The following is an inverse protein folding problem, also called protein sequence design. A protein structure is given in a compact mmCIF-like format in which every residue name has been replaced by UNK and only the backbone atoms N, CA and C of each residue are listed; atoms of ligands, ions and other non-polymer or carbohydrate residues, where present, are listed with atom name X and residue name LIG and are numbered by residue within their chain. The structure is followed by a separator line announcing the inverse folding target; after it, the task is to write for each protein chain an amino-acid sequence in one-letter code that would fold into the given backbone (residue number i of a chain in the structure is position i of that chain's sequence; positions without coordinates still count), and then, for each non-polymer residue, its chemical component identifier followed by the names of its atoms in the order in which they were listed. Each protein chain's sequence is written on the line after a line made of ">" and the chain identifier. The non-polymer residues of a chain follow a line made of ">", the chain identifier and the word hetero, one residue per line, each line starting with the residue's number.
data_IF_902690788362
#
_entry.id   IF_902690788362
#
_cell.length_a   1.000
_cell.length_b   1.000
_cell.length_c   1.000
_cell.angle_alpha   90.00
_cell.angle_beta   90.00
_cell.angle_gamma   90.00
#
_symmetry.space_group_name_H-M   'P 1'
#
loop_
_entity.id
_entity.type
_entity.pdbx_description
1 polymer ?
#
# COMPACT_ATOMS: atom_id res chain seq x y z
N UNK A 1 -23.79 -13.56 -2.20
CA UNK A 1 -23.43 -11.97 -3.44
C UNK A 1 -23.02 -12.57 -4.79
N UNK A 2 -23.27 -13.94 -5.28
CA UNK A 2 -22.77 -14.21 -6.25
C UNK A 2 -24.11 -14.49 -7.16
N UNK A 3 -25.68 -14.11 -6.81
CA UNK A 3 -26.43 -14.94 -7.61
C UNK A 3 -27.04 -13.84 -7.94
N UNK A 4 -26.33 -12.99 -8.78
CA UNK A 4 -27.16 -11.51 -10.07
C UNK A 4 -25.98 -11.12 -10.83
N UNK A 5 -24.64 -12.10 -10.99
CA UNK A 5 -23.69 -11.77 -12.21
C UNK A 5 -24.52 -12.37 -13.45
N UNK A 6 -24.59 -11.58 -14.72
CA UNK A 6 -25.63 -11.93 -15.64
C UNK A 6 -24.38 -12.83 -16.43
N UNK A 7 -25.57 -13.70 -17.47
CA UNK A 7 -24.78 -15.05 -17.87
C UNK A 7 -22.98 -14.43 -18.58
N UNK A 8 -23.01 -12.82 -19.15
CA UNK A 8 -21.84 -12.51 -19.53
C UNK A 8 -20.53 -12.36 -18.78
N UNK A 9 -21.13 -11.43 -17.55
CA UNK A 9 -20.06 -11.47 -16.76
C UNK A 9 -19.25 -12.64 -15.97
N UNK A 10 -20.32 -13.71 -15.85
CA UNK A 10 -19.76 -15.09 -15.39
C UNK A 10 -18.67 -15.67 -16.32
N UNK A 11 -18.71 -15.63 -17.60
CA UNK A 11 -17.69 -16.00 -18.35
C UNK A 11 -16.21 -15.92 -17.92
N UNK A 12 -15.84 -14.68 -17.89
CA UNK A 12 -14.65 -14.16 -17.18
C UNK A 12 -14.40 -14.83 -15.95
N UNK A 13 -15.85 -14.88 -14.60
CA UNK A 13 -15.66 -15.49 -13.46
C UNK A 13 -15.08 -17.18 -13.76
N UNK A 14 -15.61 -17.79 -14.11
CA UNK A 14 -16.14 -19.26 -14.27
C UNK A 14 -15.02 -19.54 -15.22
N UNK A 15 -14.16 -18.84 -16.37
CA UNK A 15 -12.92 -19.00 -17.15
C UNK A 15 -11.60 -18.94 -16.76
N UNK A 16 -11.43 -18.76 -15.07
CA UNK A 16 -10.54 -18.18 -14.45
C UNK A 16 -9.79 -19.74 -13.93
N UNK A 17 -8.31 -19.44 -14.19
CA UNK A 17 -7.66 -20.53 -14.18
C UNK A 17 -6.35 -20.50 -13.02
N UNK A 18 -6.24 -21.18 -11.91
CA UNK A 18 -4.86 -20.54 -10.98
C UNK A 18 -4.10 -20.78 -11.44
N UNK A 19 -2.73 -20.66 -11.25
CA UNK A 19 -1.80 -21.17 -11.65
C UNK A 19 -0.65 -19.92 -10.15
N UNK A 20 0.69 -20.61 -9.59
CA UNK A 20 1.67 -20.51 -8.72
C UNK A 20 2.77 -20.35 -9.73
N UNK A 21 3.92 -19.47 -9.26
CA UNK A 21 4.86 -18.85 -9.75
C UNK A 21 6.22 -19.32 -8.84
N UNK A 22 7.14 -20.09 -9.31
CA UNK A 22 8.07 -21.21 -8.34
C UNK A 22 9.02 -20.45 -9.30
N UNK A 23 10.43 -19.92 -8.26
CA UNK A 23 11.50 -20.19 -9.15
C UNK A 23 11.49 -18.91 -10.74
N UNK A 24 10.61 -18.22 -10.75
CA UNK A 24 10.23 -17.33 -11.84
C UNK A 24 9.70 -17.90 -12.69
N UNK A 25 9.28 -18.84 -12.88
CA UNK A 25 8.03 -19.81 -13.52
C UNK A 25 6.50 -20.26 -13.25
N UNK A 26 5.63 -19.87 -14.38
CA UNK A 26 4.64 -19.70 -13.93
C UNK A 26 3.44 -21.47 -13.86
N UNK A 27 3.24 -22.57 -12.84
CA UNK A 27 2.91 -23.70 -13.15
C UNK A 27 1.35 -23.83 -12.78
N UNK A 28 0.64 -24.58 -13.79
CA UNK A 28 -0.98 -24.62 -13.50
C UNK A 28 -1.07 -25.93 -12.45
N UNK A 29 -2.01 -26.61 -11.88
CA UNK A 29 -2.25 -27.42 -10.75
C UNK A 29 -1.53 -28.79 -11.24
N UNK A 30 -1.58 -29.38 -12.00
CA UNK A 30 -1.16 -30.44 -12.39
C UNK A 30 0.84 -30.54 -12.65
N UNK A 31 0.89 -29.31 -13.64
CA UNK A 31 2.23 -29.32 -13.57
C UNK A 31 3.15 -28.89 -12.27
N UNK A 32 2.32 -28.15 -11.33
CA UNK A 32 3.18 -27.63 -10.07
C UNK A 32 3.44 -28.85 -8.96
N UNK A 33 2.25 -30.16 -9.39
CA UNK A 33 2.20 -31.21 -8.65
C UNK A 33 3.33 -32.19 -9.06
N UNK A 34 3.33 -32.16 -10.36
CA UNK A 34 4.74 -33.23 -11.11
C UNK A 34 6.17 -32.56 -10.59
N UNK A 35 6.20 -31.47 -10.28
CA UNK A 35 7.41 -30.98 -9.59
C UNK A 35 7.29 -30.73 -7.58
N UNK A 36 6.34 -31.08 -7.37
CA UNK A 36 6.13 -31.24 -5.87
C UNK A 36 5.72 -30.33 -5.49
N UNK A 37 4.64 -30.00 -5.79
CA UNK A 37 3.90 -28.36 -5.35
C UNK A 37 2.86 -29.43 -5.23
N UNK A 38 1.81 -29.37 -4.00
CA UNK A 38 0.50 -29.12 -4.02
C UNK A 38 -0.19 -27.83 -3.90
N UNK A 39 -1.24 -27.41 -5.27
CA UNK A 39 -1.21 -26.07 -5.61
C UNK A 39 -3.52 -26.37 -5.71
N UNK A 40 -4.05 -25.85 -4.95
CA UNK A 40 -4.92 -26.01 -4.95
C UNK A 40 -6.20 -24.48 -5.11
N UNK A 41 -6.58 -24.74 -5.09
CA UNK A 41 -7.99 -23.96 -5.85
C UNK A 41 -9.31 -24.12 -5.10
N UNK A 42 -9.88 -22.79 -4.00
CA UNK A 42 -10.93 -22.76 -3.06
C UNK A 42 -11.76 -21.49 -3.73
N UNK A 43 -13.05 -21.84 -2.49
CA UNK A 43 -13.53 -20.42 -2.53
C UNK A 43 -13.70 -20.33 -0.86
N UNK A 44 -13.38 -18.77 -0.64
CA UNK A 44 -13.22 -18.96 0.59
C UNK A 44 -14.73 -17.66 0.84
N UNK A 45 -16.08 -18.29 0.89
CA UNK A 45 -17.22 -17.66 0.86
C UNK A 45 -17.44 -17.28 -0.86
N UNK A 46 -17.46 -16.29 -1.05
CA UNK A 46 -17.59 -15.70 -2.73
C UNK A 46 -16.42 -15.26 -3.27
N UNK A 47 -15.18 -15.14 -2.16
CA UNK A 47 -13.75 -14.97 -2.97
C UNK A 47 -12.66 -16.49 -3.61
N UNK A 48 -12.46 -16.02 -4.26
CA UNK A 48 -10.97 -16.65 -4.90
C UNK A 48 -9.92 -17.03 -4.21
N UNK A 49 -9.45 -18.44 -3.70
CA UNK A 49 -8.23 -18.40 -2.92
C UNK A 49 -7.43 -19.41 -3.75
N UNK A 50 -5.68 -19.12 -4.03
CA UNK A 50 -4.95 -20.46 -4.21
C UNK A 50 -3.88 -20.48 -2.67
N UNK A 51 -4.09 -22.43 -2.91
CA UNK A 51 -2.83 -22.21 -2.11
C UNK A 51 -1.73 -22.80 -2.48
N UNK A 52 -0.52 -22.80 -2.15
CA UNK A 52 0.76 -23.76 -2.47
C UNK A 52 0.87 -24.34 -1.50
N UNK A 53 1.23 -25.61 -1.36
CA UNK A 53 1.88 -26.63 -0.43
C UNK A 53 3.57 -26.60 -0.71
N UNK A 54 4.37 -26.56 -0.40
CA UNK A 54 5.83 -26.70 -1.28
C UNK A 54 6.06 -28.66 -0.52
N UNK A 55 6.10 -29.20 -1.10
CA UNK A 55 6.23 -30.66 -0.95
C UNK A 55 7.70 -31.10 -1.77
N UNK A 56 8.83 -30.44 -2.45
CA UNK A 56 9.90 -30.47 -3.34
C UNK A 56 10.71 -31.04 -2.50
N UNK A 57 11.14 -30.99 -1.22
CA UNK A 57 11.92 -31.25 -0.05
C UNK A 57 13.25 -30.07 -0.43
N UNK A 58 13.01 -29.02 -1.11
CA UNK A 58 13.98 -27.73 -0.85
C UNK A 58 13.04 -26.48 -0.80
N UNK A 59 13.80 -25.10 -0.36
CA UNK A 59 13.64 -24.27 -0.66
C UNK A 59 13.71 -23.40 -1.51
N UNK A 60 12.33 -22.54 -2.19
CA UNK A 60 12.00 -22.35 -3.42
C UNK A 60 12.39 -20.61 -3.17
N UNK A 61 12.04 -20.14 -4.38
CA UNK A 61 11.51 -18.77 -4.68
C UNK A 61 10.06 -18.86 -4.91
N UNK A 62 9.00 -18.48 -4.11
CA UNK A 62 7.78 -17.74 -4.36
C UNK A 62 7.68 -16.38 -5.40
N UNK A 63 7.43 -16.61 -6.24
CA UNK A 63 7.03 -15.37 -7.04
C UNK A 63 5.35 -14.73 -6.83
N UNK A 64 4.72 -15.36 -7.05
CA UNK A 64 3.08 -15.19 -6.67
C UNK A 64 2.06 -15.86 -7.17
N UNK A 65 1.11 -15.89 -7.22
CA UNK A 65 -0.21 -16.52 -7.24
C UNK A 65 -0.78 -15.45 -8.55
N UNK A 66 -1.62 -16.72 -9.66
CA UNK A 66 -2.58 -15.66 -10.33
C UNK A 66 -3.65 -16.40 -10.86
N UNK A 67 -4.66 -15.89 -10.99
CA UNK A 67 -6.08 -16.49 -11.36
C UNK A 67 -5.81 -15.61 -13.30
N UNK A 68 -6.22 -16.40 -14.23
CA UNK A 68 -6.11 -16.22 -15.29
C UNK A 68 -7.17 -16.86 -16.51
N UNK A 69 -7.53 -15.83 -17.22
CA UNK A 69 -8.33 -16.42 -18.31
C UNK A 69 -8.26 -15.77 -19.43
N UNK A 70 -8.46 -16.58 -20.36
CA UNK A 70 -7.65 -15.99 -22.09
C UNK A 70 -8.28 -16.47 -23.00
N UNK A 71 -9.10 -16.33 -24.39
CA UNK A 71 -9.36 -16.69 -25.34
C UNK A 71 -9.63 -15.42 -26.48
N UNK A 72 -9.52 -16.07 -27.54
CA UNK A 72 -9.73 -14.97 -28.74
C UNK A 72 -11.02 -14.17 -29.07
N UNK A 73 -10.85 -13.19 -29.71
CA UNK A 73 -12.25 -12.62 -29.93
C UNK A 73 -13.33 -12.54 -28.93
N UNK A 74 -12.64 -11.36 -28.10
CA UNK A 74 -13.70 -11.39 -26.76
C UNK A 74 -14.05 -12.48 -25.83
N UNK A 75 -13.04 -13.29 -25.92
CA UNK A 75 -13.53 -14.74 -25.51
C UNK A 75 -13.69 -14.91 -23.79
N UNK A 76 -12.96 -13.81 -23.02
CA UNK A 76 -13.19 -13.69 -21.40
C UNK A 76 -14.29 -13.11 -21.38
N UNK A 77 -14.91 -11.85 -22.36
CA UNK A 77 -15.88 -11.14 -21.50
C UNK A 77 -16.26 -10.42 -22.96
N UNK A 78 -17.57 -10.71 -23.48
CA UNK A 78 -17.86 -10.34 -25.14
C UNK A 78 -18.55 -9.06 -24.54
N UNK A 79 -18.34 -8.64 -24.53
CA UNK A 79 -18.75 -6.76 -24.25
C UNK A 79 -18.16 -6.05 -25.46
N UNK A 80 -18.98 -5.75 -26.24
CA UNK A 80 -18.28 -5.08 -27.86
C UNK A 80 -17.42 -3.70 -27.37
N UNK A 81 -16.25 -3.91 -27.70
CA UNK A 81 -15.06 -2.76 -27.78
C UNK A 81 -15.47 -1.58 -27.75
N UNK A 82 -16.45 -0.87 -28.36
CA UNK A 82 -17.13 0.11 -28.46
C UNK A 82 -17.88 0.74 -27.42
N UNK A 83 -18.54 -0.52 -26.87
CA UNK A 83 -19.48 -0.06 -25.19
C UNK A 83 -18.26 -0.54 -24.19
N UNK A 84 -17.17 -1.17 -24.21
CA UNK A 84 -16.43 -1.74 -23.01
C UNK A 84 -15.57 0.07 -22.64
N UNK A 85 -15.77 -0.16 -21.11
CA UNK A 85 -14.72 0.69 -20.48
C UNK A 85 -13.99 0.37 -19.69
N UNK A 86 -12.77 0.09 -19.18
CA UNK A 86 -11.86 -0.52 -18.50
C UNK A 86 -11.71 0.95 -17.34
N UNK A 87 -12.06 0.51 -15.75
CA UNK A 87 -11.21 1.54 -15.00
C UNK A 87 -10.48 0.86 -14.20
N UNK A 88 -9.16 1.26 -14.36
CA UNK A 88 -8.08 1.47 -13.39
C UNK A 88 -7.82 2.00 -12.15
N UNK A 89 -7.24 1.35 -11.14
CA UNK A 89 -6.86 2.28 -9.82
C UNK A 89 -5.20 1.75 -9.73
N UNK A 90 -4.86 2.42 -8.99
CA UNK A 90 -3.50 2.39 -8.28
C UNK A 90 -3.63 2.28 -6.91
N UNK A 91 -2.23 1.60 -6.07
CA UNK A 91 -2.23 1.48 -4.97
C UNK A 91 -1.93 2.48 -4.21
N UNK A 92 -1.60 3.59 -4.54
CA UNK A 92 -1.07 4.77 -3.81
C UNK A 92 -1.95 6.27 -4.64
N UNK A 93 -2.06 7.31 -4.17
CA UNK A 93 -2.17 8.59 -4.78
C UNK A 93 -1.84 9.12 -6.18
N UNK A 94 -0.44 8.88 -6.25
CA UNK A 94 0.12 8.75 -7.21
C UNK A 94 -0.01 8.22 -8.06
N UNK A 95 -0.61 6.75 -8.31
CA UNK A 95 -0.50 5.78 -9.50
C UNK A 95 -1.39 6.42 -9.84
N UNK A 96 -1.17 6.03 -11.99
CA UNK A 96 -2.30 5.49 -12.75
C UNK A 96 -3.53 5.59 -12.12
N UNK A 97 -4.91 6.42 -12.17
CA UNK A 97 -6.18 5.75 -12.08
C UNK A 97 -6.86 6.65 -12.99
N UNK A 98 -8.15 5.91 -13.56
CA UNK A 98 -8.75 6.29 -14.35
C UNK A 98 -9.44 5.32 -15.37
N UNK A 99 -9.88 6.03 -16.17
CA UNK A 99 -11.07 4.78 -17.15
C UNK A 99 -10.11 4.99 -18.46
N UNK A 100 -9.94 3.53 -19.33
CA UNK A 100 -9.28 3.21 -20.72
C UNK A 100 -10.34 2.60 -21.47
N UNK A 101 -10.23 2.99 -22.84
CA UNK A 101 -11.52 2.30 -23.84
C UNK A 101 -10.27 1.63 -25.10
N UNK A 102 -10.60 0.49 -25.80
CA UNK A 102 -10.12 -0.17 -27.31
C UNK A 102 -9.34 1.07 -27.70
N UNK A 103 -8.56 0.74 -27.99
CA UNK A 103 -7.67 2.23 -28.98
C UNK A 103 -6.78 2.81 -27.79
N UNK A 104 -6.84 3.23 -26.80
CA UNK A 104 -5.99 3.84 -25.75
C UNK A 104 -4.80 3.00 -25.58
N UNK A 105 -3.73 3.71 -25.43
CA UNK A 105 -2.33 3.33 -24.42
C UNK A 105 -2.43 3.31 -23.05
N UNK A 106 -1.69 1.80 -22.90
CA UNK A 106 -1.48 1.93 -21.01
C UNK A 106 -0.69 3.44 -20.63
N UNK A 107 -0.54 3.38 -19.44
CA UNK A 107 0.32 4.38 -19.11
C UNK A 107 1.60 3.95 -19.35
N UNK A 108 2.55 5.09 -19.34
CA UNK A 108 4.21 4.68 -19.51
C UNK A 108 5.27 5.02 -18.49
N UNK A 109 5.35 3.88 -17.94
CA UNK A 109 6.21 4.36 -16.47
C UNK A 109 7.15 5.50 -17.08
N UNK A 110 7.50 6.83 -16.12
CA UNK A 110 9.01 7.27 -16.12
C UNK A 110 9.21 7.00 -15.03
N UNK A 111 10.60 6.41 -14.93
CA UNK A 111 11.44 5.95 -13.57
C UNK A 111 12.13 7.15 -13.07
N UNK A 112 12.04 8.51 -13.22
CA UNK A 112 12.58 9.35 -12.61
C UNK A 112 11.33 10.32 -12.09
N UNK A 113 10.05 9.79 -11.97
CA UNK A 113 8.88 10.37 -11.49
C UNK A 113 8.14 9.83 -10.26
N UNK A 114 7.62 8.21 -11.06
CA UNK A 114 6.59 7.43 -10.41
C UNK A 114 7.54 6.24 -9.87
N UNK A 115 8.93 6.21 -9.67
CA UNK A 115 9.71 4.38 -8.87
C UNK A 115 8.69 4.31 -7.62
N UNK A 116 8.63 5.57 -6.86
CA UNK A 116 7.84 5.30 -5.55
C UNK A 116 6.10 5.04 -5.85
N UNK A 117 5.26 5.09 -6.73
CA UNK A 117 4.11 5.27 -6.84
C UNK A 117 3.39 3.99 -6.90
N UNK A 118 4.47 3.07 -7.26
CA UNK A 118 3.95 1.75 -8.48
C UNK A 118 4.46 0.84 -7.43
N UNK A 119 3.36 -0.79 -7.38
CA UNK A 119 3.61 -1.94 -6.93
C UNK A 119 4.80 -2.75 -8.24
N UNK A 120 4.47 -2.32 -9.53
CA UNK A 120 5.53 -3.40 -10.17
C UNK A 120 5.46 -2.24 -11.54
N UNK A 121 6.52 -1.32 -11.26
CA UNK A 121 6.40 0.16 -12.87
C UNK A 121 6.86 -0.28 -13.94
N UNK A 122 7.49 -1.68 -14.05
CA UNK A 122 8.56 -2.22 -15.37
C UNK A 122 6.65 -2.89 -16.06
N UNK A 123 5.88 -3.26 -15.85
CA UNK A 123 4.95 -3.85 -16.19
C UNK A 123 4.15 -2.73 -16.71
N UNK A 124 4.00 -1.43 -16.51
CA UNK A 124 3.35 -0.43 -17.50
C UNK A 124 4.32 0.72 -18.99
N UNK A 125 4.40 -0.73 -19.83
CA UNK A 125 5.40 -0.16 -21.15
C UNK A 125 4.49 0.35 -22.11
N UNK A 126 3.06 1.14 -22.03
CA UNK A 126 2.98 1.90 -22.78
C UNK A 126 2.15 1.34 -24.02
N UNK A 127 1.86 -0.28 -23.94
CA UNK A 127 1.05 -0.79 -25.00
C UNK A 127 0.04 -0.24 -25.40
N UNK A 128 -0.76 -0.20 -26.50
CA UNK A 128 -2.25 -0.05 -26.96
C UNK A 128 -2.97 -0.93 -26.69
N UNK A 129 -4.24 -1.07 -25.95
CA UNK A 129 -4.99 -2.06 -25.47
C UNK A 129 -4.61 -3.15 -24.86
N UNK A 130 -4.07 -2.88 -23.84
CA UNK A 130 -3.06 -3.77 -22.53
C UNK A 130 -3.25 -2.54 -21.08
N UNK A 131 -4.01 -2.93 -20.40
CA UNK A 131 -3.92 -2.24 -19.53
C UNK A 131 -3.31 -2.58 -17.68
N UNK A 132 -3.16 -2.27 -17.38
CA UNK A 132 -2.89 -2.71 -15.69
C UNK A 132 -3.67 -1.85 -14.66
N UNK A 133 -3.66 -2.66 -13.43
CA UNK A 133 -4.22 -1.76 -12.14
C UNK A 133 -3.22 -2.28 -11.19
N UNK A 134 -3.54 -1.56 -9.83
CA UNK A 134 -2.53 -2.41 -9.03
C UNK A 134 -3.67 -2.73 -7.78
N UNK A 135 -4.81 -2.15 -7.89
CA UNK A 135 -5.88 -2.28 -6.62
C UNK A 135 -6.98 -3.10 -6.75
N UNK A 136 -7.95 -2.33 -7.72
CA UNK A 136 -9.22 -2.86 -8.47
C UNK A 136 -8.63 -2.77 -10.05
N UNK A 137 -9.57 -3.65 -10.72
CA UNK A 137 -9.84 -3.60 -12.11
C UNK A 137 -11.72 -3.38 -12.16
N UNK A 138 -11.75 -2.73 -13.08
CA UNK A 138 -13.31 -2.95 -13.41
C UNK A 138 -13.54 -2.62 -14.98
N UNK A 139 -14.65 -3.55 -15.35
CA UNK A 139 -15.46 -3.47 -17.12
C UNK A 139 -16.76 -2.71 -16.90
N UNK A 140 -17.02 -2.00 -17.14
CA UNK A 140 -18.24 -1.27 -17.65
C UNK A 140 -18.86 -1.29 -19.00
N UNK A 141 -20.20 -1.68 -19.03
CA UNK A 141 -20.82 -1.58 -20.21
C UNK A 141 -21.56 -0.59 -20.43
N UNK A 142 -20.89 0.83 -21.26
CA UNK A 142 -21.21 1.83 -21.70
C UNK A 142 -23.22 2.05 -21.78
N UNK A 143 -23.36 0.67 -22.47
CA UNK A 143 -24.91 0.57 -23.18
C UNK A 143 -25.60 0.10 -22.20
N UNK A 144 -25.76 -0.33 -21.22
CA UNK A 144 -26.20 -1.29 -20.27
C UNK A 144 -26.04 -0.20 -18.81
N UNK A 145 -24.58 0.34 -18.41
CA UNK A 145 -24.35 0.96 -17.35
C UNK A 145 -24.12 0.36 -16.04
N UNK A 146 -24.11 -1.35 -16.79
CA UNK A 146 -23.67 -2.63 -15.75
C UNK A 146 -21.86 -2.77 -15.88
N UNK A 147 -21.23 -2.93 -14.42
CA UNK A 147 -20.56 -3.21 -14.25
C UNK A 147 -20.00 -4.86 -13.33
N UNK A 148 -19.20 -4.97 -14.25
CA UNK A 148 -18.24 -6.05 -12.87
C UNK A 148 -16.40 -5.64 -12.31
N UNK A 149 -16.45 -5.10 -11.25
CA UNK A 149 -15.37 -5.07 -10.60
C UNK A 149 -14.21 -6.26 -10.22
N UNK A 150 -13.39 -6.54 -10.21
CA UNK A 150 -11.92 -7.64 -9.77
C UNK A 150 -11.24 -7.05 -8.63
N UNK A 151 -11.21 -7.38 -7.41
CA UNK A 151 -10.68 -6.32 -6.74
C UNK A 151 -10.23 -7.89 -5.31
N UNK A 152 -8.48 -7.21 -4.63
CA UNK A 152 -8.53 -8.67 -3.48
C UNK A 152 -9.03 -7.69 -2.50
N UNK A 153 -10.03 -8.39 -1.75
CA UNK A 153 -10.76 -8.00 -0.60
C UNK A 153 -9.77 -8.46 0.59
N UNK A 154 -8.53 -8.86 0.44
CA UNK A 154 -7.53 -9.07 1.55
C UNK A 154 -6.29 -8.39 1.00
N UNK A 155 -5.26 -8.00 1.40
CA UNK A 155 -4.12 -7.26 1.13
C UNK A 155 -3.09 -6.95 2.37
N UNK A 156 -3.08 -8.00 2.82
CA UNK A 156 -1.91 -7.65 4.23
C UNK A 156 -0.68 -9.23 4.09
N UNK A 157 -0.66 -9.57 3.14
CA UNK A 157 0.14 -10.90 2.99
C UNK A 157 1.22 -10.33 1.50
N UNK A 158 0.43 -9.84 0.88
CA UNK A 158 0.85 -9.84 -1.05
C UNK A 158 0.36 -8.25 -1.83
N UNK A 159 0.49 -8.43 -2.19
CA UNK A 159 0.19 -6.79 -2.89
C UNK A 159 -0.73 -7.58 -4.49
N UNK A 160 -1.69 -6.93 -4.60
CA UNK A 160 -2.65 -7.24 -5.56
C UNK A 160 -2.83 -6.45 -7.06
N UNK A 161 -2.08 -7.04 -8.15
CA UNK A 161 -2.48 -6.85 -9.40
C UNK A 161 -2.76 -6.90 -10.44
N UNK A 162 -3.56 -6.07 -11.53
CA UNK A 162 -4.26 -7.05 -12.35
C UNK A 162 -3.67 -6.29 -13.39
N UNK A 163 -4.40 -6.99 -15.05
CA UNK A 163 -3.85 -6.45 -16.11
C UNK A 163 -5.07 -7.36 -16.97
N UNK A 164 -5.47 -6.58 -18.04
CA UNK A 164 -5.98 -6.95 -19.14
C UNK A 164 -5.72 -6.61 -20.77
N UNK A 165 -5.82 -7.22 -21.81
CA UNK A 165 -5.56 -7.25 -23.35
C UNK A 165 -6.83 -7.29 -23.76
N UNK A 166 -7.12 -6.27 -24.54
CA UNK A 166 -8.27 -5.70 -25.24
C UNK A 166 -8.45 -6.35 -26.54
N UNK A 167 -9.35 -6.59 -27.33
CA UNK A 167 -9.75 -6.81 -28.82
C UNK A 167 -11.06 -6.20 -29.27
N UNK A 168 -11.26 -5.58 -29.94
CA UNK A 168 -12.12 -5.50 -31.49
C UNK A 168 -13.53 -6.60 -30.36
N UNK A 169 -13.51 -7.49 -29.86
CA UNK A 169 -14.66 -8.25 -29.21
C UNK A 169 -15.03 -7.90 -27.99
N UNK A 170 -14.36 -7.37 -27.37
CA UNK A 170 -14.13 -7.41 -25.99
C UNK A 170 -12.86 -7.51 -24.57
N UNK A 171 -12.66 -8.18 -23.76
CA UNK A 171 -12.05 -8.82 -23.03
C UNK A 171 -11.15 -10.26 -23.49
N UNK A 172 -10.16 -10.10 -24.49
CA UNK A 172 -9.00 -11.22 -24.37
C UNK A 172 -8.63 -11.52 -23.45
N UNK A 173 -7.80 -11.27 -22.92
CA UNK A 173 -6.64 -12.03 -21.60
C UNK A 173 -7.39 -10.90 -20.61
N UNK A 174 -7.15 -11.72 -19.33
CA UNK A 174 -7.35 -11.16 -17.67
C UNK A 174 -6.34 -11.57 -17.10
N UNK A 175 -5.45 -11.09 -16.19
CA UNK A 175 -5.37 -11.13 -14.82
C UNK A 175 -5.22 -10.94 -13.63
N UNK A 176 -5.20 -11.38 -12.75
CA UNK A 176 -5.08 -11.30 -11.11
C UNK A 176 -4.13 -11.69 -10.40
N UNK A 177 -3.20 -11.16 -10.23
CA UNK A 177 -2.06 -11.56 -9.39
C UNK A 177 -1.53 -11.18 -8.16
N UNK A 178 -1.44 -11.83 -6.80
CA UNK A 178 -1.23 -11.90 -5.44
C UNK A 178 0.53 -12.08 -5.79
N UNK A 179 1.14 -11.03 -5.51
CA UNK A 179 2.20 -11.04 -5.48
C UNK A 179 3.28 -10.83 -4.44
N UNK A 180 3.84 -12.08 -4.44
CA UNK A 180 4.74 -12.83 -3.31
C UNK A 180 6.09 -12.18 -3.45
N UNK A 181 6.76 -11.56 -4.07
CA UNK A 181 8.34 -10.40 -4.09
C UNK A 181 9.26 -11.71 -4.00
N UNK A 182 9.18 -12.71 -4.75
CA UNK A 182 10.15 -14.17 -4.71
C UNK A 182 10.72 -14.21 -2.80
N UNK A 183 9.68 -13.97 -1.83
CA UNK A 183 9.62 -14.36 -0.86
C UNK A 183 10.15 -16.18 -0.95
N UNK A 184 11.13 -16.53 -0.18
CA UNK A 184 11.10 -17.90 0.59
C UNK A 184 9.92 -19.13 0.68
N UNK A 185 9.76 -19.74 0.06
CA UNK A 185 8.81 -20.75 0.11
C UNK A 185 9.91 -22.62 0.89
N UNK A 186 9.75 -22.12 2.29
CA UNK A 186 10.42 -24.06 2.68
C UNK A 186 9.67 -24.98 2.50
N UNK A 187 10.50 -26.16 2.66
CA UNK A 187 10.42 -27.32 2.27
C UNK A 187 9.13 -27.70 3.29
N UNK A 188 8.11 -28.23 2.61
CA UNK A 188 6.94 -28.52 3.99
C UNK A 188 5.64 -27.06 3.41
N UNK A 189 6.44 -26.08 3.89
CA UNK A 189 5.57 -24.90 4.12
C UNK A 189 4.37 -24.35 3.06
N UNK A 190 3.68 -23.88 3.66
CA UNK A 190 1.87 -23.51 3.36
C UNK A 190 2.17 -21.83 2.90
N UNK A 191 1.87 -21.90 1.83
CA UNK A 191 1.40 -20.31 1.15
C UNK A 191 -0.36 -19.98 0.92
N UNK A 192 -0.72 -18.87 1.51
CA UNK A 192 -1.94 -18.67 0.75
C UNK A 192 -2.20 -17.14 0.02
N UNK A 193 -3.05 -17.37 -1.35
CA UNK A 193 -2.92 -15.81 -2.16
C UNK A 193 -3.79 -14.97 -0.56
N UNK A 194 -3.89 -13.39 -1.42
CA UNK A 194 -5.23 -12.74 -1.48
C UNK A 194 -6.19 -13.73 -1.64
N UNK A 195 -7.41 -12.77 -1.12
CA UNK A 195 -8.70 -12.92 -1.82
C UNK A 195 -9.59 -12.60 -2.61
N UNK A 196 -9.30 -12.58 -3.97
CA UNK A 196 -10.12 -12.48 -5.07
C UNK A 196 -11.89 -12.21 -5.19
N UNK A 197 -11.47 -10.90 -4.95
CA UNK A 197 -13.40 -10.91 -5.59
C UNK A 197 -14.04 -10.34 -6.55
N UNK A 198 -15.39 -10.36 -6.86
CA UNK A 198 -16.29 -9.86 -8.11
C UNK A 198 -16.67 -9.26 -7.73
N UNK A 199 -17.92 -8.41 -7.95
CA UNK A 199 -18.74 -7.54 -7.39
C UNK A 199 -19.66 -6.83 -8.68
N UNK A 200 -20.25 -7.40 -9.30
CA UNK A 200 -21.36 -7.05 -10.27
C UNK A 200 -22.04 -5.95 -9.90
N UNK A 201 -22.55 -4.52 -10.45
CA UNK A 201 -23.40 -3.85 -10.13
C UNK A 201 -23.92 -3.09 -11.33
N UNK A 202 -25.08 -1.86 -11.22
CA UNK A 202 -26.05 -1.17 -12.30
C UNK A 202 -24.56 -0.20 -12.05
N UNK A 203 -23.46 0.07 -11.62
CA UNK A 203 -22.81 1.36 -12.20
C UNK A 203 -21.46 1.01 -11.30
N UNK A 204 -20.34 1.56 -11.70
CA UNK A 204 -19.31 1.58 -11.53
C UNK A 204 -19.08 1.86 -9.98
N UNK A 205 -19.46 2.97 -9.75
CA UNK A 205 -19.50 3.35 -7.89
C UNK A 205 -19.79 2.69 -7.34
N UNK A 206 -21.44 1.85 -7.91
CA UNK A 206 -22.05 1.19 -6.65
C UNK A 206 -21.09 -0.14 -6.59
N UNK A 207 -20.59 -0.74 -7.60
CA UNK A 207 -19.26 -1.87 -7.89
C UNK A 207 -18.54 -1.51 -6.82
N UNK A 208 -17.90 -0.58 -6.89
CA UNK A 208 -16.89 0.36 -5.72
C UNK A 208 -17.22 0.24 -4.22
N UNK A 209 -18.38 0.86 -3.86
CA UNK A 209 -18.74 0.42 -2.79
C UNK A 209 -18.95 -0.55 -2.19
N UNK A 210 -19.96 -1.20 -3.02
CA UNK A 210 -19.81 -3.04 -2.55
C UNK A 210 -18.31 -3.12 -2.39
N UNK A 211 -17.12 -3.34 -3.18
CA UNK A 211 -15.91 -3.56 -2.96
C UNK A 211 -15.31 -3.25 -1.65
N UNK A 212 -15.56 -1.62 -1.92
CA UNK A 212 -14.64 -1.11 -0.11
C UNK A 212 -15.32 -1.75 1.21
N UNK A 213 -16.90 -1.92 1.01
CA UNK A 213 -17.11 -2.52 2.26
C UNK A 213 -17.24 -3.69 2.75
N UNK A 214 -16.85 -4.72 1.71
CA UNK A 214 -16.29 -6.20 1.78
C UNK A 214 -15.08 -5.85 2.09
N UNK A 215 -14.22 -5.12 1.60
CA UNK A 215 -12.71 -5.15 1.56
C UNK A 215 -12.25 -4.54 3.51
N UNK A 216 -13.34 -3.52 3.69
CA UNK A 216 -13.33 -3.40 4.76
C UNK A 216 -13.30 -3.99 5.91
N UNK A 217 -14.39 -4.76 5.79
CA UNK A 217 -14.88 -5.64 6.76
C UNK A 217 -13.58 -6.91 6.87
N UNK A 218 -13.33 -7.47 5.72
CA UNK A 218 -12.18 -8.21 5.67
C UNK A 218 -11.27 -7.82 6.34
N UNK A 219 -10.46 -6.55 5.95
CA UNK A 219 -9.23 -5.97 7.14
C UNK A 219 -9.59 -5.11 7.80
N UNK A 220 -10.64 -5.25 8.38
CA UNK A 220 -11.00 -4.81 10.05
C UNK A 220 -11.06 -3.52 9.63
N UNK A 221 -11.34 -2.44 8.61
CA UNK A 221 -11.29 -0.87 8.06
C UNK A 221 -11.93 0.13 9.92
N UNK A 222 -10.63 1.01 10.46
CA UNK A 222 -11.30 1.54 11.34
C UNK A 222 -11.98 2.68 10.66
N UNK A 223 -13.29 3.11 11.41
CA UNK A 223 -14.07 3.97 11.32
C UNK A 223 -14.40 4.91 12.53
N UNK A 224 -13.47 4.74 13.71
CA UNK A 224 -13.71 5.25 15.06
C UNK A 224 -13.84 6.99 14.84
N UNK A 225 -13.32 7.81 13.87
CA UNK A 225 -12.61 9.00 14.12
C UNK A 225 -13.30 9.85 13.13
N UNK A 226 -14.26 10.90 12.75
CA UNK A 226 -14.15 11.67 12.15
C UNK A 226 -13.21 12.84 11.35
N UNK A 227 -12.89 12.73 10.66
CA UNK A 227 -12.00 13.60 9.75
C UNK A 227 -11.20 14.85 10.86
N UNK A 228 -9.90 14.91 10.90
CA UNK A 228 -9.69 15.71 12.03
C UNK A 228 -9.68 16.89 11.43
N UNK A 229 -10.02 17.94 11.35
CA UNK A 229 -9.73 19.14 11.26
C UNK A 229 -8.55 20.10 11.64
N UNK A 230 -7.90 20.73 11.14
CA UNK A 230 -6.53 21.32 11.72
C UNK A 230 -5.93 22.09 10.98
N UNK A 231 -4.78 22.90 11.21
CA UNK A 231 -3.69 23.43 10.54
C UNK A 231 -2.81 23.10 10.45
N UNK A 232 -1.95 22.81 9.32
CA UNK A 232 -0.46 21.95 9.09
C UNK A 232 0.31 23.41 8.81
N UNK A 233 1.51 22.79 9.06
CA UNK A 233 2.95 24.09 8.73
C UNK A 233 3.49 23.91 7.63
N UNK A 234 3.17 22.73 6.63
CA UNK A 234 3.82 22.73 5.32
C UNK A 234 3.45 23.32 4.63
N UNK A 235 2.44 23.49 3.98
CA UNK A 235 1.89 24.03 3.52
C UNK A 235 2.18 25.90 2.91
N UNK A 236 3.12 26.43 3.90
CA UNK A 236 3.38 27.74 4.28
C UNK A 236 4.96 28.25 4.53
N UNK A 237 5.50 26.98 5.64
CA UNK A 237 7.06 27.19 6.23
C UNK A 237 7.40 26.31 5.13
N UNK A 238 6.95 25.16 4.89
CA UNK A 238 8.13 23.93 4.55
C UNK A 238 8.92 23.47 5.74
N UNK A 239 9.59 23.09 5.22
CA UNK A 239 10.86 22.30 5.95
C UNK A 239 12.01 23.74 6.58
N UNK A 240 11.22 25.18 6.41
CA UNK A 240 11.97 26.03 7.51
C UNK A 240 11.01 26.46 8.21
N UNK A 241 10.11 25.74 8.41
CA UNK A 241 9.29 26.21 10.03
C UNK A 241 10.26 26.16 11.34
N UNK A 242 9.66 27.05 12.13
CA UNK A 242 10.48 27.38 13.41
C UNK A 242 9.42 27.19 14.83
N UNK A 243 10.04 27.28 15.97
CA UNK A 243 8.96 27.44 16.96
C UNK A 243 8.23 28.15 17.12
N UNK A 244 8.37 29.31 17.02
CA UNK A 244 7.56 30.76 17.19
C UNK A 244 6.59 30.90 16.29
N UNK A 245 6.94 29.95 14.77
CA UNK A 245 5.94 29.59 13.73
C UNK A 245 4.69 29.15 14.05
N UNK A 246 4.76 28.00 14.92
CA UNK A 246 3.98 27.16 15.64
C UNK A 246 2.98 28.22 16.93
N UNK A 247 4.20 28.78 17.66
CA UNK A 247 3.80 29.21 18.74
C UNK A 247 2.36 30.82 18.35
N UNK A 248 2.91 31.07 17.11
CA UNK A 248 2.11 32.82 16.57
C UNK A 248 0.94 31.81 16.46
N UNK A 249 1.09 31.05 15.24
CA UNK A 249 0.15 30.05 14.65
C UNK A 249 -1.43 29.59 15.68
N UNK A 250 -0.53 29.57 16.77
CA UNK A 250 -1.38 28.51 18.09
C UNK A 250 -2.17 29.90 18.65
N UNK A 251 -1.51 30.93 19.09
CA UNK A 251 -2.42 32.53 19.55
C UNK A 251 -3.42 32.48 18.33
N UNK A 252 -3.30 32.86 17.17
CA UNK A 252 -3.78 33.45 16.68
C UNK A 252 -5.28 32.67 16.52
N UNK A 253 -4.80 31.31 16.07
CA UNK A 253 -6.23 30.11 15.97
C UNK A 253 -6.92 30.53 17.51
N UNK A 254 -6.23 30.64 18.56
CA UNK A 254 -7.09 30.59 20.04
C UNK A 254 -7.61 32.21 19.87
N UNK A 255 -7.37 33.10 19.68
CA UNK A 255 -8.21 34.49 19.41
C UNK A 255 -9.43 34.37 18.53
N UNK A 256 -9.14 33.47 17.33
CA UNK A 256 -10.42 33.78 16.08
C UNK A 256 -10.66 31.84 16.42
N UNK A 257 -11.11 31.30 17.55
CA UNK A 257 -11.97 29.87 17.35
C UNK A 257 -13.04 30.19 16.81
N UNK A 258 -13.82 31.11 16.93
CA UNK A 258 -15.17 31.12 16.58
C UNK A 258 -14.99 30.95 15.18
N UNK A 259 -14.46 31.46 14.38
CA UNK A 259 -14.18 32.00 13.19
C UNK A 259 -13.73 30.81 12.30
N UNK A 260 -12.56 30.09 13.31
CA UNK A 260 -11.82 28.99 12.49
C UNK A 260 -12.10 27.48 13.43
N UNK A 261 -12.76 26.83 13.48
CA UNK A 261 -13.05 25.96 14.70
C UNK A 261 -12.29 24.54 14.53
N UNK A 262 -11.02 24.92 14.26
CA UNK A 262 -10.09 23.62 14.58
C UNK A 262 -9.74 23.12 15.21
N UNK A 263 -9.33 22.05 15.08
CA UNK A 263 -8.97 21.08 17.00
C UNK A 263 -7.47 20.83 16.72
N UNK A 264 -7.01 20.63 15.54
CA UNK A 264 -5.37 20.06 15.46
C UNK A 264 -4.58 21.33 14.77
N UNK A 265 -3.21 21.50 15.51
CA UNK A 265 -1.92 22.22 14.60
C UNK A 265 -1.34 21.07 15.00
N UNK A 266 -0.60 21.08 13.55
CA UNK A 266 0.23 19.60 13.42
C UNK A 266 1.74 20.37 12.78
N UNK A 267 2.47 19.90 13.04
CA UNK A 267 3.89 20.44 13.18
C UNK A 267 4.53 19.25 11.88
N UNK A 268 4.12 19.39 10.39
CA UNK A 268 5.36 18.63 9.65
C UNK A 268 6.66 18.63 9.54
N UNK A 269 7.01 18.39 8.65
CA UNK A 269 8.62 17.96 8.38
C UNK A 269 9.78 19.71 8.45
N UNK A 270 10.60 19.45 8.97
CA UNK A 270 11.63 20.42 9.32
C UNK A 270 12.17 20.76 10.79
N UNK A 271 11.39 19.99 11.95
CA UNK A 271 11.97 20.05 13.45
C UNK A 271 12.64 19.05 13.92
N UNK A 272 12.92 17.81 12.89
CA UNK A 272 14.40 16.56 13.16
C UNK A 272 15.18 17.48 12.59
N UNK A 273 16.26 16.71 13.45
CA UNK A 273 17.86 16.84 13.19
C UNK A 273 18.30 15.82 11.99
N UNK A 274 17.26 14.85 11.45
CA UNK A 274 17.67 13.99 10.73
C UNK A 274 16.85 13.07 10.29
N UNK A 275 16.34 12.73 9.20
CA UNK A 275 15.14 10.94 9.29
C UNK A 275 15.72 10.41 10.02
N UNK A 276 14.91 9.50 10.78
CA UNK A 276 15.44 8.46 11.41
C UNK A 276 15.70 8.80 13.08
N UNK A 277 16.05 9.97 13.32
CA UNK A 277 16.29 10.73 14.41
C UNK A 277 15.01 11.76 15.53
N UNK A 278 13.87 10.95 15.11
CA UNK A 278 13.14 11.40 15.51
C UNK A 278 12.22 12.04 16.87
N UNK A 279 13.00 11.75 17.10
CA UNK A 279 12.80 12.22 18.81
C UNK A 279 14.11 13.63 18.98
N UNK A 280 14.91 13.53 18.36
CA UNK A 280 15.47 14.94 18.64
C UNK A 280 15.38 16.03 17.74
N UNK A 281 15.48 16.92 18.03
CA UNK A 281 14.93 18.42 16.92
C UNK A 281 15.89 19.11 16.96
N UNK A 282 16.16 19.73 15.73
CA UNK A 282 17.24 20.83 15.60
C UNK A 282 16.70 22.09 16.00
N UNK A 283 18.12 22.97 16.08
CA UNK A 283 18.41 24.33 16.61
C UNK A 283 16.97 24.64 16.59
N UNK A 284 16.08 25.00 15.35
CA UNK A 284 14.92 25.55 15.49
C UNK A 284 13.51 25.22 16.61
N UNK A 285 13.91 24.14 16.83
CA UNK A 285 12.98 23.66 17.95
C UNK A 285 13.42 23.52 19.19
N UNK A 286 13.89 24.66 19.87
CA UNK A 286 15.13 24.57 21.06
C UNK A 286 14.37 24.09 21.87
N UNK A 287 13.29 24.12 22.68
CA UNK A 287 12.04 23.47 23.89
C UNK A 287 11.92 22.13 23.69
N UNK A 288 12.24 21.29 22.39
CA UNK A 288 11.46 19.88 21.80
C UNK A 288 10.14 19.93 21.82
N UNK A 289 10.07 18.52 21.50
CA UNK A 289 8.52 18.28 20.90
C UNK A 289 7.77 18.01 22.00
N UNK A 290 8.10 17.62 22.95
CA UNK A 290 7.24 17.26 24.67
C UNK A 290 6.88 18.49 24.53
N UNK A 291 8.16 20.01 25.12
CA UNK A 291 7.43 20.91 25.52
C UNK A 291 6.33 21.48 24.70
N UNK A 292 6.89 21.74 23.14
CA UNK A 292 5.85 21.84 22.45
C UNK A 292 4.11 21.53 22.09
N UNK A 293 4.03 20.08 22.05
CA UNK A 293 3.11 19.48 22.19
C UNK A 293 2.02 19.79 23.64
N UNK A 294 3.14 20.03 24.98
CA UNK A 294 2.29 20.62 26.03
C UNK A 294 1.98 21.93 25.75
N UNK A 295 2.13 22.44 25.70
CA UNK A 295 2.14 24.29 24.69
C UNK A 295 0.88 24.49 23.95
N UNK A 296 0.84 23.52 23.16
CA UNK A 296 -0.33 23.47 22.04
C UNK A 296 -1.72 22.98 23.04
N UNK A 297 -1.47 21.96 23.34
CA UNK A 297 -2.29 21.35 24.62
C UNK A 297 -2.76 22.28 25.38
N UNK A 298 -2.02 23.28 25.99
CA UNK A 298 -2.53 24.51 27.22
C UNK A 298 -3.33 25.42 26.65
N UNK A 299 -2.99 25.75 25.18
CA UNK A 299 -3.85 26.62 24.04
C UNK A 299 -5.52 26.22 23.99
N UNK A 300 -5.17 24.88 24.41
CA UNK A 300 -6.70 23.95 23.70
C UNK A 300 -6.89 23.27 22.63
N UNK A 301 -5.69 23.48 21.93
CA UNK A 301 -5.78 22.29 20.51
C UNK A 301 -4.98 20.92 21.00
N UNK A 302 -5.12 20.16 20.35
CA UNK A 302 -4.75 18.57 20.35
C UNK A 302 -3.70 18.68 19.47
N UNK A 303 -2.52 18.27 19.29
CA UNK A 303 -0.72 18.15 18.75
C UNK A 303 -1.13 17.26 17.52
N UNK A 304 -0.62 17.24 16.58
CA UNK A 304 -0.37 16.64 15.81
C UNK A 304 1.13 16.86 15.32
N UNK A 305 1.78 15.88 14.36
CA UNK A 305 2.84 15.62 14.42
C UNK A 305 3.53 14.94 13.11
N UNK A 306 4.09 15.14 11.99
CA UNK A 306 4.90 14.46 10.57
C UNK A 306 5.95 13.45 11.19
N UNK A 307 5.82 12.57 10.52
CA UNK A 307 7.00 11.85 10.41
C UNK A 307 7.39 10.96 9.12
N UNK A 308 8.36 10.22 8.60
CA UNK A 308 8.18 9.59 7.46
C UNK A 308 8.77 8.41 8.46
N UNK A 309 8.57 7.32 8.58
CA UNK A 309 9.32 6.48 10.21
C UNK A 309 10.25 5.22 9.37
N UNK A 310 9.70 5.31 7.99
CA UNK A 310 10.88 3.89 7.57
C UNK A 310 11.72 4.48 6.91
N UNK A 311 12.07 5.82 6.80
CA UNK A 311 13.55 6.67 5.93
C UNK A 311 14.18 6.78 7.18
N UNK A 312 15.46 7.17 6.79
CA UNK A 312 16.89 7.07 7.49
C UNK A 312 17.59 7.65 6.79
N UNK A 313 18.28 8.79 7.20
CA UNK A 313 19.22 9.77 6.45
C UNK A 313 20.61 9.02 7.34
N UNK A 314 21.73 9.24 5.88
CA UNK A 314 23.03 8.87 6.08
C UNK A 314 23.84 9.52 7.47
N UNK A 315 23.23 10.87 7.48
CA UNK A 315 24.14 11.77 8.76
C UNK A 315 22.87 11.17 10.06
N UNK A 316 22.41 10.17 9.89
CA UNK A 316 21.49 9.66 11.31
C UNK A 316 21.90 9.07 12.08
N UNK A 317 22.23 9.51 13.58
CA UNK A 317 22.70 8.73 14.72
C UNK A 317 21.95 7.27 14.84
N UNK A 318 20.66 7.31 14.32
CA UNK A 318 20.08 5.28 14.38
C UNK A 318 21.15 4.73 12.98
N UNK A 319 21.06 5.37 12.11
CA UNK A 319 22.04 4.64 10.82
C UNK A 319 23.68 4.11 11.19
N UNK A 320 24.18 5.34 12.17
CA UNK A 320 25.22 4.64 12.29
C UNK A 320 25.30 3.70 13.42
N UNK A 321 24.61 3.79 14.23
CA UNK A 321 23.99 2.93 15.21
C UNK A 321 23.55 1.38 15.09
N UNK A 322 22.82 1.55 14.02
CA UNK A 322 22.01 0.05 13.53
C UNK A 322 21.97 0.02 12.10
N UNK A 323 23.21 -0.11 11.55
CA UNK A 323 22.85 -0.52 10.30
C UNK A 323 22.25 -1.81 9.56
N UNK A 324 22.45 -2.93 10.29
CA UNK A 324 21.91 -3.87 10.26
C UNK A 324 19.91 -3.54 10.19
N UNK A 325 19.65 -2.74 10.57
CA UNK A 325 18.30 -2.89 10.52
C UNK A 325 17.75 -2.44 9.44
N UNK A 326 18.17 -1.54 8.84
CA UNK A 326 18.34 -1.21 7.32
C UNK A 326 17.69 -2.61 6.20
N UNK A 327 17.28 -2.41 5.13
CA UNK A 327 17.15 -3.54 4.18
C UNK A 327 18.16 -2.82 3.94
N UNK A 328 19.01 -4.57 3.72
CA UNK A 328 20.67 -4.54 3.14
C UNK A 328 20.68 -4.96 1.75
N UNK A 329 21.63 -4.79 1.13
CA UNK A 329 22.26 -5.39 0.09
C UNK A 329 22.62 -6.61 -0.15
N UNK A 330 23.40 -7.64 -1.09
CA UNK A 330 24.17 -8.53 -1.05
C UNK A 330 25.19 -8.80 -0.76
N UNK A 331 25.82 -7.52 0.14
CA UNK A 331 27.03 -7.17 0.77
C UNK A 331 26.86 -7.19 2.09
N UNK A 332 25.60 -7.43 2.74
CA UNK A 332 25.28 -6.79 4.08
C UNK A 332 25.70 -5.73 4.35
N UNK A 333 25.01 -4.50 3.43
CA UNK A 333 25.32 -3.34 3.85
C UNK A 333 23.88 -2.54 3.52
N UNK A 334 23.71 -1.50 4.26
CA UNK A 334 22.22 -0.88 3.65
C UNK A 334 22.31 -0.41 2.30
N UNK A 335 20.83 -0.63 1.84
CA UNK A 335 20.46 0.09 0.70
C UNK A 335 20.05 1.21 0.55
N UNK A 336 20.13 2.21 -0.75
CA UNK A 336 19.62 3.36 -0.85
C UNK A 336 18.80 3.43 -2.00
N UNK A 337 18.15 2.49 -1.63
CA UNK A 337 17.09 2.87 -3.01
C UNK A 337 16.57 4.46 -3.80
N UNK A 338 16.53 5.32 -3.12
CA UNK A 338 16.20 6.90 -3.37
C UNK A 338 16.09 8.13 -2.58
N UNK A 339 16.71 9.10 -3.10
CA UNK A 339 16.59 10.18 -2.08
C UNK A 339 15.93 11.30 -2.80
N UNK A 340 14.87 11.94 -1.68
CA UNK A 340 13.98 13.16 -2.01
C UNK A 340 14.91 14.48 -1.41
N UNK A 341 16.01 14.13 -0.47
CA UNK A 341 16.67 15.17 0.39
C UNK A 341 17.76 15.23 -0.52
N UNK A 342 18.06 16.86 -0.78
CA UNK A 342 19.06 17.12 -1.58
C UNK A 342 20.41 17.33 -0.36
N UNK A 343 21.45 16.94 -1.29
CA UNK A 343 23.23 16.26 -0.66
C UNK A 343 22.62 14.95 0.40
N UNK A 344 21.99 14.37 0.84
CA UNK A 344 21.59 13.36 1.62
C UNK A 344 21.42 11.84 0.64
N UNK A 345 22.03 10.92 1.29
CA UNK A 345 20.93 9.45 1.00
C UNK A 345 20.07 8.98 2.20
N UNK A 346 18.90 8.29 1.68
CA UNK A 346 17.88 7.74 2.47
C UNK A 346 18.13 6.58 2.64
N UNK A 347 18.47 5.61 3.34
CA UNK A 347 18.06 4.20 3.83
C UNK A 347 16.78 3.68 4.21
N UNK A 348 16.48 2.50 3.93
CA UNK A 348 15.07 1.89 4.14
C UNK A 348 14.71 1.13 5.79
N UNK A 349 14.36 1.09 6.83
CA UNK A 349 14.16 0.82 7.58
C UNK A 349 13.18 -0.85 7.27
N UNK A 350 13.43 -1.95 7.68
CA UNK A 350 13.44 -3.12 7.41
C UNK A 350 11.54 -3.65 8.05
N UNK A 351 10.62 -3.51 7.90
CA UNK A 351 9.60 -3.80 9.16
C UNK A 351 9.35 -5.22 9.23
N UNK A 352 10.51 -6.14 8.79
CA UNK A 352 10.45 -7.20 8.92
C UNK A 352 11.09 -7.95 10.22
N UNK A 353 12.25 -6.71 10.74
CA UNK A 353 13.75 -6.92 11.76
C UNK A 353 12.46 -6.88 12.94
N UNK A 354 12.75 -7.80 13.50
CA UNK A 354 11.68 -7.73 15.29
C UNK A 354 12.80 -6.32 15.93
N UNK A 355 14.11 -5.93 15.52
CA UNK A 355 14.24 -4.66 16.66
C UNK A 355 13.92 -3.53 15.53
N UNK A 356 13.56 -3.29 14.62
CA UNK A 356 12.80 -2.10 14.06
C UNK A 356 11.88 -2.17 14.66
N UNK A 357 10.91 -3.21 14.54
CA UNK A 357 9.68 -3.30 15.05
C UNK A 357 9.32 -2.78 16.61
N UNK A 358 10.37 -3.34 17.45
CA UNK A 358 10.81 -2.60 18.99
C UNK A 358 10.71 -1.18 18.65
N UNK A 359 11.42 -0.73 17.73
CA UNK A 359 12.18 0.55 17.93
C UNK A 359 10.86 1.25 17.61
N UNK A 360 9.91 1.26 16.46
CA UNK A 360 8.82 1.40 16.19
C UNK A 360 7.93 1.72 17.35
N UNK A 361 7.92 0.50 17.85
CA UNK A 361 6.60 0.83 19.15
C UNK A 361 7.06 1.66 20.64
N UNK A 362 8.59 1.49 20.60
CA UNK A 362 8.94 2.43 21.73
C UNK A 362 9.08 4.21 21.17
N UNK A 363 9.22 4.43 19.73
CA UNK A 363 9.21 5.81 19.08
C UNK A 363 7.83 6.64 19.15
N UNK A 364 6.65 5.62 18.90
CA UNK A 364 4.82 5.85 18.58
C UNK A 364 4.88 5.85 20.19
N UNK A 365 4.76 5.45 21.08
CA UNK A 365 4.98 5.26 22.73
C UNK A 365 5.47 6.40 23.45
N UNK A 366 6.28 6.94 23.07
CA UNK A 366 6.91 7.80 23.84
C UNK A 366 6.53 9.29 23.08
N UNK A 367 5.71 9.19 21.68
CA UNK A 367 5.08 10.30 21.41
C UNK A 367 3.73 10.74 22.05
N UNK A 368 3.42 9.53 22.41
CA UNK A 368 2.21 9.41 22.72
C UNK A 368 1.90 9.95 24.56
N UNK A 369 3.35 9.72 24.63
CA UNK A 369 3.53 10.05 26.38
C UNK A 369 3.97 11.62 26.38
N UNK A 370 4.05 11.90 25.11
CA UNK A 370 4.64 13.18 25.04
C UNK A 370 3.02 14.06 24.85
N UNK A 371 2.17 13.44 24.07
CA UNK A 371 0.80 14.05 24.18
C UNK A 371 0.39 13.88 22.92
N UNK A 372 0.74 13.58 21.76
CA UNK A 372 0.52 13.65 20.64
C UNK A 372 -0.54 12.76 20.40
N UNK A 373 -1.63 13.55 19.95
CA UNK A 373 -2.89 12.42 19.60
C UNK A 373 -3.05 12.04 18.01
N UNK A 374 -2.53 12.82 17.40
CA UNK A 374 -2.29 12.76 16.03
C UNK A 374 -0.94 12.61 15.25
N UNK A 375 -1.05 11.26 14.34
CA UNK A 375 0.59 11.69 13.82
C UNK A 375 0.44 11.56 12.19
N UNK A 376 0.96 12.12 11.34
CA UNK A 376 1.24 12.35 9.91
C UNK A 376 2.08 11.21 9.78
N UNK A 377 1.95 10.17 8.95
CA UNK A 377 3.14 8.77 8.57
C UNK A 377 3.37 9.23 7.22
N UNK A 378 4.55 9.93 6.91
CA UNK A 378 4.22 10.09 5.12
C UNK A 378 5.76 9.05 4.38
N UNK A 379 5.65 9.51 3.12
CA UNK A 379 6.28 8.27 2.03
C UNK A 379 6.37 6.71 2.79
N UNK A 380 5.49 6.88 3.24
CA UNK A 380 5.10 4.83 3.60
C UNK A 380 5.29 4.25 2.43
N UNK A 381 5.06 4.47 1.62
CA UNK A 381 5.63 3.40 0.44
C UNK A 381 6.92 3.08 0.02
N UNK A 382 7.46 3.72 0.77
CA UNK A 382 9.20 3.41 0.66
C UNK A 382 9.47 1.88 1.83
N UNK A 383 8.53 2.13 2.64
CA UNK A 383 8.52 1.16 3.94
C UNK A 383 8.20 -0.73 2.92
N UNK A 384 8.01 -0.16 1.21
CA UNK A 384 7.48 -1.54 0.74
C UNK A 384 8.60 -1.47 -0.41
N UNK A 385 9.77 -0.82 -0.89
CA UNK A 385 10.87 -0.74 -1.44
C UNK A 385 11.64 -2.14 -1.09
N UNK A 386 12.10 -2.87 -1.47
CA UNK A 386 13.02 -3.88 -1.48
C UNK A 386 14.43 -3.48 -2.14
N UNK A 387 14.11 -3.26 -3.57
CA UNK A 387 15.28 -3.18 -5.13
C UNK A 387 15.89 -4.46 -4.64
N UNK A 388 17.01 -4.00 -5.09
CA UNK A 388 18.13 -4.96 -4.87
C UNK A 388 18.37 -5.86 -3.95
N UNK A 389 17.73 -4.85 -2.77
CA UNK A 389 18.00 -5.40 -1.34
C UNK A 389 17.41 -7.02 -0.73
N UNK A 390 17.69 -7.60 0.31
CA UNK A 390 16.77 -8.11 0.84
C UNK A 390 16.30 -8.11 2.42
N UNK A 391 15.09 -8.37 2.34
CA UNK A 391 14.47 -8.24 4.07
C UNK A 391 14.74 -9.08 4.82
N UNK A 392 15.58 -8.80 6.48
CA UNK A 392 15.90 -9.55 7.79
C UNK A 392 14.91 -11.18 7.28
N UNK A 393 13.85 -11.15 7.34
CA UNK A 393 13.04 -11.98 7.18
C UNK A 393 13.07 -12.82 5.76
N UNK A 394 13.68 -13.91 5.31
CA UNK A 394 13.69 -13.95 3.98
C UNK A 394 12.24 -14.65 3.68
N UNK A 395 11.25 -15.02 4.45
CA UNK A 395 9.88 -15.12 4.22
C UNK A 395 8.69 -14.03 3.79
N UNK A 396 8.93 -13.22 4.01
CA UNK A 396 8.58 -12.08 4.31
C UNK A 396 8.15 -11.57 2.45
N UNK A 397 6.95 -11.12 2.46
CA UNK A 397 6.85 -10.59 1.21
C UNK A 397 6.98 -8.71 1.39
N UNK A 398 6.72 -7.95 0.47
CA UNK A 398 6.84 -6.44 0.53
C UNK A 398 6.23 -5.90 1.23
N UNK A 399 4.62 -6.47 1.15
CA UNK A 399 3.57 -6.19 1.86
C UNK A 399 3.72 -6.33 3.15
N UNK A 400 3.74 -7.67 3.51
CA UNK A 400 4.31 -8.07 4.87
C UNK A 400 4.60 -7.31 5.69
N UNK A 401 5.84 -7.37 5.30
CA UNK A 401 7.47 -6.74 5.98
C UNK A 401 6.98 -5.59 6.31
N UNK A 402 6.15 -4.36 4.88
CA UNK A 402 5.70 -2.82 5.60
C UNK A 402 4.47 -2.86 6.49
N UNK A 403 3.79 -4.25 6.66
CA UNK A 403 2.49 -3.95 7.38
C UNK A 403 2.72 -4.56 8.76
N UNK A 404 3.90 -5.39 8.99
CA UNK A 404 4.68 -5.80 10.56
C UNK A 404 5.12 -4.77 11.37
N UNK A 405 5.65 -3.71 10.08
CA UNK A 405 6.96 -2.38 10.56
C UNK A 405 5.13 -0.95 11.29
N UNK A 406 4.19 -1.20 10.26
CA UNK A 406 3.24 -0.50 10.60
C UNK A 406 2.28 -1.26 11.83
N UNK A 407 2.05 -1.83 11.84
CA UNK A 407 1.63 -3.04 13.22
C UNK A 407 2.16 -2.59 14.28
N UNK A 408 3.73 -2.68 14.17
CA UNK A 408 4.22 -2.13 15.29
C UNK A 408 3.91 -0.53 15.88
N UNK A 409 3.86 0.16 14.59
CA UNK A 409 3.28 1.22 14.54
C UNK A 409 2.35 2.28 15.57
N UNK A 410 1.15 1.03 15.36
CA UNK A 410 -0.76 1.00 15.74
C UNK A 410 0.32 0.30 17.20
N UNK A 411 0.71 -0.23 17.20
CA UNK A 411 0.69 -0.96 18.78
C UNK A 411 1.15 0.12 19.73
N UNK A 412 2.70 0.80 19.52
CA UNK A 412 3.00 1.62 20.18
C UNK A 412 2.38 3.32 20.51
N UNK A 413 1.47 3.58 19.56
CA UNK A 413 0.61 4.77 19.13
C UNK A 413 -0.83 4.42 19.78
N UNK A 414 -1.05 3.29 19.87
CA UNK A 414 -1.71 2.83 20.90
C UNK A 414 -3.70 3.13 19.73
N UNK A 415 -4.32 2.33 20.37
CA UNK A 415 -6.22 2.23 19.88
C UNK A 415 -6.64 3.37 19.68
N UNK A 416 -6.11 4.87 20.48
CA UNK A 416 -7.01 5.98 20.18
C UNK A 416 -6.13 7.12 20.16
N UNK A 417 -5.16 7.26 19.48
CA UNK A 417 -4.68 7.87 18.74
C UNK A 417 -4.94 7.82 17.20
N UNK A 418 -4.87 9.04 16.05
CA UNK A 418 -5.50 9.27 15.44
C UNK A 418 -3.48 9.08 14.11
N UNK A 419 -3.89 7.87 13.50
CA UNK A 419 -2.68 7.70 12.44
C UNK A 419 -3.41 8.18 10.82
N UNK A 420 -2.77 9.07 10.30
CA UNK A 420 -2.91 9.27 9.26
C UNK A 420 -1.20 8.73 8.00
N UNK A 421 -1.78 7.42 6.80
CA UNK A 421 -1.06 7.29 5.85
C UNK A 421 -0.84 8.49 5.02
N UNK A 422 0.05 9.01 4.85
CA UNK A 422 0.36 10.09 3.09
C UNK A 422 1.23 9.03 2.80
N UNK A 423 1.06 8.92 1.07
CA UNK A 423 2.28 8.23 -0.14
C UNK A 423 2.12 7.16 0.26
N UNK A 424 1.01 6.79 0.67
CA UNK A 424 1.31 5.11 1.25
C UNK A 424 0.45 4.09 0.29
N UNK A 425 0.71 2.93 0.70
CA UNK A 425 -0.48 1.96 -0.74
C UNK A 425 -1.45 1.33 0.68
N UNK A 426 -2.78 1.90 -0.20
CA UNK A 426 -3.83 1.96 0.25
C UNK A 426 -4.01 0.69 1.21
N UNK A 427 -4.10 -0.25 0.15
CA UNK A 427 -4.55 -1.94 0.68
C UNK A 427 -3.81 -2.26 1.73
N UNK A 428 -2.76 -2.20 2.21
CA UNK A 428 -1.59 -2.47 3.38
C UNK A 428 -2.14 -1.69 4.45
N UNK A 429 -2.50 -0.71 4.62
CA UNK A 429 -3.09 0.35 5.18
C UNK A 429 -4.51 -0.18 6.10
N UNK A 430 -5.16 -0.54 5.70
CA UNK A 430 -6.15 -1.04 5.56
C UNK A 430 -6.37 -1.24 7.31
N UNK A 431 -6.85 -0.90 8.20
CA UNK A 431 -6.94 -2.05 9.89
C UNK A 431 -6.24 -1.33 10.31
N UNK A 432 -5.33 -0.43 10.27
CA UNK A 432 -3.57 -0.30 11.01
C UNK A 432 -3.94 1.55 11.17
N UNK A 433 -4.05 2.04 9.90
CA UNK A 433 -4.69 3.33 10.18
C UNK A 433 -6.06 3.86 9.75
N UNK A 434 -6.21 5.43 10.10
CA UNK A 434 -7.58 5.90 10.85
C UNK A 434 -8.19 6.54 9.22
N UNK A 435 -7.07 7.22 8.48
CA UNK A 435 -7.36 8.07 7.00
C UNK A 435 -6.28 7.86 6.42
N UNK A 436 -6.31 8.14 5.06
CA UNK A 436 -4.88 8.71 4.30
C UNK A 436 -5.50 9.82 3.01
#
# INVERSE_FOLDING_TARGET
>A
MTQHIESEWRRLVDGLVGEVNIDDRWYGVDDARARGFALTAALAGDARVLTVINQSGRDVRLGGFRWRASGPGGGVLPVPAERLRVYIEGWTMASPCGVRKYGDSDFRYNPEYLKFAMCAPEEYSGEPNHFHAEHAMAFCDCGSGETLLAGFITSARQFGRFSCVLDAQGVAEFCAISDCSGALLGAGETVVSEELAFFAAPSLYAAQCRFAECWGARMHARKRFAPPLGWCSWYYYFAKVREEDILENVRWFAEHREEFPIEYIQLDDGYQRALGDWLVCNEKFSHGLRWLAAAIKRAGFKPALWLAPFQVEDNSELLREHPDWMIQNAQNAPCFPASWREGHKVAILDGSNPAVQDCFRSLFKTLREWGFDYVKLDFMVQGTVCGEGHFWDPRATRAAAFRKGLEAIREGFGEDGFILGCTAPFGQMVGLVDGE
#
